data_IF_277688611176
#
_entry.id   IF_277688611176
#
_cell.length_a   1.000
_cell.length_b   1.000
_cell.length_c   1.000
_cell.angle_alpha   90.00
_cell.angle_beta   90.00
_cell.angle_gamma   90.00
#
_symmetry.space_group_name_H-M   'P 1'
#
loop_
_entity.id
_entity.type
_entity.pdbx_description
1 polymer ?
#
# COMPACT_ATOMS: atom_id res chain seq x y z
N UNK A 1 -27.76 -4.79 10.52
CA UNK A 1 -26.59 -4.53 10.35
C UNK A 1 -25.37 -4.57 9.11
N UNK A 2 -24.71 -4.02 8.40
CA UNK A 2 -24.18 -4.05 7.69
C UNK A 2 -22.96 -5.28 7.26
N UNK A 3 -23.13 -5.74 6.42
CA UNK A 3 -22.35 -6.99 6.33
C UNK A 3 -21.07 -6.71 5.85
N UNK A 4 -19.90 -7.28 6.47
CA UNK A 4 -18.62 -7.16 6.80
C UNK A 4 -18.28 -7.45 5.24
N UNK A 5 -16.98 -6.39 4.82
CA UNK A 5 -16.63 -6.56 3.85
C UNK A 5 -15.99 -7.81 3.42
N UNK A 6 -15.29 -8.58 4.27
CA UNK A 6 -14.53 -9.72 4.06
C UNK A 6 -15.76 -11.00 4.05
N UNK A 7 -16.75 -10.69 4.25
CA UNK A 7 -18.07 -11.79 4.24
C UNK A 7 -18.77 -11.50 2.51
N UNK A 8 -18.56 -10.30 2.11
CA UNK A 8 -19.01 -9.53 0.90
C UNK A 8 -17.88 -10.26 -0.39
N UNK A 9 -16.93 -9.92 0.61
CA UNK A 9 -15.56 -10.61 -0.72
C UNK A 9 -15.62 -11.86 -0.65
N UNK A 10 -15.85 -12.80 -0.01
CA UNK A 10 -15.90 -14.12 -0.08
C UNK A 10 -17.08 -14.84 -0.69
N UNK A 11 -18.46 -13.96 -0.27
CA UNK A 11 -19.42 -14.30 -1.09
C UNK A 11 -19.26 -14.11 -2.71
N UNK A 12 -18.69 -13.08 -2.89
CA UNK A 12 -18.31 -12.53 -4.33
C UNK A 12 -17.64 -14.17 -4.90
N UNK A 13 -17.22 -14.72 -4.79
CA UNK A 13 -16.30 -15.79 -5.28
C UNK A 13 -17.34 -16.77 -6.10
N UNK A 14 -18.97 -16.72 -5.26
CA UNK A 14 -19.55 -17.81 -5.82
C UNK A 14 -20.89 -16.84 -6.40
N UNK A 15 -21.25 -15.87 -6.37
CA UNK A 15 -21.66 -14.73 -7.13
C UNK A 15 -21.04 -13.34 -7.41
N UNK A 16 -20.76 -13.62 -8.55
CA UNK A 16 -19.44 -11.98 -8.81
C UNK A 16 -20.03 -10.58 -8.67
N UNK A 17 -22.00 -10.35 -8.43
CA UNK A 17 -22.69 -9.70 -9.04
C UNK A 17 -22.26 -8.94 -7.16
N UNK A 18 -21.91 -9.79 -6.65
CA UNK A 18 -21.65 -9.00 -4.82
C UNK A 18 -20.17 -8.18 -4.68
N UNK A 19 -19.40 -8.34 -5.84
CA UNK A 19 -18.30 -7.75 -5.39
C UNK A 19 -18.37 -6.08 -6.16
N UNK A 20 -19.59 -6.02 -6.61
CA UNK A 20 -20.10 -4.45 -7.05
C UNK A 20 -20.21 -3.46 -5.40
N UNK A 21 -20.69 -4.45 -4.39
CA UNK A 21 -21.09 -3.61 -3.44
C UNK A 21 -20.16 -2.79 -2.70
N UNK A 22 -18.94 -3.84 -3.00
CA UNK A 22 -17.27 -3.88 -2.48
C UNK A 22 -16.71 -2.08 -3.20
N UNK A 23 -17.10 -2.53 -4.58
CA UNK A 23 -16.37 -1.01 -5.49
C UNK A 23 -17.33 0.27 -5.05
N UNK A 24 -18.66 -0.06 -4.64
CA UNK A 24 -19.75 0.38 -4.47
C UNK A 24 -18.85 1.54 -3.02
N UNK A 25 -18.72 0.66 -2.17
CA UNK A 25 -18.50 1.41 -0.77
C UNK A 25 -16.69 1.92 -0.74
N UNK A 26 -15.99 1.76 -2.02
CA UNK A 26 -14.31 2.05 -1.75
C UNK A 26 -13.96 3.04 -3.53
N UNK A 27 -14.53 3.00 -4.14
CA UNK A 27 -14.28 3.91 -5.03
C UNK A 27 -14.33 5.03 -5.28
N UNK A 28 -15.27 5.60 -4.58
CA UNK A 28 -14.66 7.56 -3.91
C UNK A 28 -13.60 7.78 -3.29
N UNK A 29 -12.89 6.53 -2.32
CA UNK A 29 -11.93 6.62 -1.76
C UNK A 29 -10.42 6.37 -2.35
N UNK A 30 -10.85 5.18 -3.25
CA UNK A 30 -10.12 4.67 -4.02
C UNK A 30 -9.43 6.36 -4.64
N UNK A 31 -10.65 6.51 -5.46
CA UNK A 31 -10.73 7.59 -6.54
C UNK A 31 -9.87 8.81 -6.43
N UNK A 32 -10.64 9.30 -4.79
CA UNK A 32 -9.16 10.68 -4.19
C UNK A 32 -7.73 9.96 -3.84
N UNK A 33 -7.19 8.48 -3.26
CA UNK A 33 -5.89 8.40 -3.35
C UNK A 33 -5.40 8.37 -4.62
N UNK A 34 -5.92 7.90 -6.05
CA UNK A 34 -5.00 7.63 -6.77
C UNK A 34 -5.22 8.92 -7.36
N UNK A 35 -6.35 9.67 -7.10
CA UNK A 35 -5.72 11.57 -7.94
C UNK A 35 -4.47 12.08 -6.96
N UNK A 36 -3.96 11.24 -5.76
CA UNK A 36 -2.58 11.99 -4.85
C UNK A 36 -1.15 11.82 -5.72
N UNK A 37 -1.83 10.57 -6.85
CA UNK A 37 -0.70 10.23 -7.36
C UNK A 37 -0.52 10.52 -8.75
N UNK A 38 -1.34 10.67 -9.83
CA UNK A 38 -1.68 10.93 -10.72
C UNK A 38 -2.62 12.29 -11.02
N UNK A 39 -1.71 12.99 -12.24
CA UNK A 39 -2.84 14.50 -12.07
C UNK A 39 -4.54 14.20 -12.91
N UNK A 40 -4.15 13.33 -13.79
CA UNK A 40 -5.42 12.98 -14.77
C UNK A 40 -6.37 12.46 -14.17
N UNK A 41 -7.13 12.51 -14.15
CA UNK A 41 -8.81 11.69 -13.91
C UNK A 41 -8.75 10.36 -14.60
N UNK A 42 -8.35 9.92 -15.87
CA UNK A 42 -8.57 8.95 -16.73
C UNK A 42 -7.42 8.26 -16.24
N UNK A 43 -5.62 8.35 -15.90
CA UNK A 43 -4.83 7.75 -15.30
C UNK A 43 -5.56 7.29 -13.70
N UNK A 44 -6.53 8.19 -13.26
CA UNK A 44 -6.70 7.83 -11.69
C UNK A 44 -7.83 6.72 -11.90
N UNK A 45 -8.62 6.55 -12.47
CA UNK A 45 -9.79 5.92 -13.37
C UNK A 45 -9.29 4.46 -13.68
N UNK A 46 -7.99 4.39 -14.49
CA UNK A 46 -7.40 3.60 -14.67
C UNK A 46 -6.65 2.42 -13.36
N UNK A 47 -5.86 3.40 -12.34
CA UNK A 47 -5.59 2.65 -11.54
C UNK A 47 -6.80 2.34 -10.71
N UNK A 48 -7.53 2.49 -10.39
CA UNK A 48 -8.98 2.26 -9.58
C UNK A 48 -9.31 0.55 -9.92
N UNK A 49 -9.60 1.09 -11.66
CA UNK A 49 -10.27 -0.34 -11.99
C UNK A 49 -9.02 -1.37 -11.92
N UNK A 50 -8.11 -1.32 -12.09
CA UNK A 50 -6.83 -2.33 -12.03
C UNK A 50 -6.95 -3.02 -10.81
N UNK A 51 -6.93 -2.07 -9.85
CA UNK A 51 -6.87 -2.30 -8.62
C UNK A 51 -7.63 -3.35 -8.02
N UNK A 52 -9.23 -3.02 -7.95
CA UNK A 52 -10.51 -3.39 -8.21
C UNK A 52 -10.17 -4.91 -8.73
N UNK A 53 -9.97 -5.09 -9.76
CA UNK A 53 -9.61 -6.08 -10.51
C UNK A 53 -8.61 -7.31 -9.94
N UNK A 54 -7.46 -6.63 -9.41
CA UNK A 54 -6.50 -7.53 -8.64
C UNK A 54 -6.89 -8.20 -7.56
N UNK A 55 -7.67 -6.77 -6.82
CA UNK A 55 -8.46 -7.30 -5.53
C UNK A 55 -9.69 -9.19 -5.86
N UNK A 56 -10.25 -8.21 -6.53
CA UNK A 56 -11.27 -9.63 -7.19
C UNK A 56 -10.37 -10.99 -7.77
N UNK A 57 -9.29 -11.20 -7.93
CA UNK A 57 -8.18 -12.14 -8.41
C UNK A 57 -7.96 -12.46 -7.69
N UNK A 58 -7.52 -11.58 -6.57
CA UNK A 58 -6.72 -12.33 -5.41
C UNK A 58 -7.75 -12.50 -4.40
N UNK A 59 -8.74 -12.38 -4.37
CA UNK A 59 -9.80 -12.75 -3.65
C UNK A 59 -9.54 -14.23 -2.48
N UNK A 60 -9.33 -14.96 -3.39
CA UNK A 60 -9.02 -16.64 -2.71
C UNK A 60 -7.98 -16.62 -2.04
N UNK A 61 -7.19 -15.83 -2.10
CA UNK A 61 -5.82 -15.83 -1.05
C UNK A 61 -5.67 -14.58 -0.60
N UNK A 62 -6.97 -13.88 0.10
CA UNK A 62 -6.97 -13.06 0.90
C UNK A 62 -7.51 -14.19 2.09
N UNK A 63 -6.58 -14.39 3.16
CA UNK A 63 -6.99 -15.01 4.16
C UNK A 63 -7.26 -14.01 5.54
N UNK A 64 -8.30 -13.48 6.39
CA UNK A 64 -8.33 -12.97 7.24
C UNK A 64 -7.42 -13.46 8.12
N UNK A 65 -6.16 -12.93 8.75
CA UNK A 65 -5.34 -13.05 9.51
C UNK A 65 -5.63 -12.08 10.98
N UNK A 66 -5.45 -12.25 12.25
CA UNK A 66 -5.33 -12.09 13.38
C UNK A 66 -4.77 -10.61 13.33
N UNK A 67 -5.55 -9.26 13.10
CA UNK A 67 -5.62 -7.58 13.12
C UNK A 67 -4.95 -7.59 11.25
N UNK A 68 -5.72 -8.08 10.52
CA UNK A 68 -5.99 -7.99 8.97
C UNK A 68 -6.99 -7.86 9.14
N UNK A 69 -7.69 -6.06 8.35
CA UNK A 69 -9.09 -6.15 7.69
C UNK A 69 -9.35 -6.25 6.18
N UNK A 70 -9.74 -6.40 5.96
CA UNK A 70 -10.38 -6.21 4.26
C UNK A 70 -9.64 -5.27 3.57
N UNK A 71 -10.26 -3.91 4.14
CA UNK A 71 -9.65 -2.43 3.61
C UNK A 71 -7.98 -2.07 3.93
N UNK A 72 -7.65 -2.77 4.86
CA UNK A 72 -6.20 -2.54 4.89
C UNK A 72 -4.94 -3.46 3.95
N UNK A 73 -5.89 -4.28 3.46
CA UNK A 73 -5.39 -5.43 2.18
C UNK A 73 -5.32 -4.43 0.70
N UNK A 74 -6.93 -3.96 0.59
CA UNK A 74 -7.30 -3.27 -0.22
C UNK A 74 -6.88 -2.42 -0.58
N UNK A 75 -6.45 -1.83 0.45
CA UNK A 75 -5.34 0.30 -0.07
C UNK A 75 -4.28 -0.40 -0.21
N UNK A 76 -3.76 -1.61 0.01
CA UNK A 76 -1.82 -2.11 -0.56
C UNK A 76 -2.45 -2.29 -1.22
N UNK A 77 -3.19 -2.97 -2.14
CA UNK A 77 -2.91 -3.68 -3.62
C UNK A 77 -3.57 -2.20 -4.28
N UNK A 78 -4.21 -0.91 -3.72
CA UNK A 78 -4.52 -0.21 -4.32
C UNK A 78 -3.08 0.78 -4.68
N UNK A 79 -2.30 0.76 -3.71
CA UNK A 79 -0.59 1.26 -3.46
C UNK A 79 0.13 0.53 -4.52
N UNK A 80 -0.02 -0.37 -4.18
CA UNK A 80 0.56 -1.35 -4.93
C UNK A 80 0.43 -0.89 -6.28
N UNK A 81 -0.46 -0.45 -7.04
CA UNK A 81 -1.08 -0.46 -8.03
C UNK A 81 -0.67 0.94 -8.66
N UNK A 82 -1.27 1.90 -7.91
CA UNK A 82 -0.63 3.26 -8.00
C UNK A 82 0.43 3.21 -8.18
N UNK A 83 1.65 3.12 -7.37
CA UNK A 83 2.95 2.82 -7.76
C UNK A 83 3.71 2.29 -9.09
N UNK A 84 3.17 1.35 -9.51
CA UNK A 84 3.18 0.64 -10.67
C UNK A 84 3.10 1.32 -11.73
N UNK A 85 1.82 1.98 -11.66
CA UNK A 85 1.34 2.88 -13.20
C UNK A 85 2.15 4.30 -12.91
N UNK A 86 2.51 5.14 -11.96
CA UNK A 86 3.57 6.26 -11.48
C UNK A 86 4.67 5.28 -12.49
N UNK A 87 5.63 3.77 -11.66
CA UNK A 87 6.57 3.81 -12.40
C UNK A 87 6.53 3.98 -13.82
N UNK A 88 5.54 3.20 -14.17
CA UNK A 88 5.35 3.40 -16.16
C UNK A 88 5.41 4.67 -16.42
N UNK A 89 4.61 5.57 -16.26
CA UNK A 89 4.74 6.76 -16.58
C UNK A 89 5.53 7.98 -16.21
N UNK A 90 6.46 7.70 -15.34
CA UNK A 90 8.13 7.90 -15.25
C UNK A 90 8.85 7.93 -16.45
N UNK A 91 8.83 6.78 -16.77
CA UNK A 91 9.70 6.06 -17.86
C UNK A 91 8.89 6.81 -19.15
N UNK A 92 7.74 7.26 -19.09
CA UNK A 92 7.59 8.29 -20.42
C UNK A 92 7.42 9.40 -20.46
N UNK A 93 7.91 10.19 -19.18
CA UNK A 93 7.64 11.57 -18.76
C UNK A 93 8.55 11.71 -17.73
N UNK A 94 9.61 12.79 -17.85
CA UNK A 94 10.60 13.06 -16.32
C UNK A 94 9.49 13.71 -15.59
N UNK A 95 8.57 12.99 -14.84
CA UNK A 95 7.88 12.79 -13.76
C UNK A 95 8.93 13.69 -12.07
N UNK A 96 8.34 14.20 -11.46
CA UNK A 96 9.09 14.65 -10.09
C UNK A 96 8.98 13.36 -9.43
N UNK A 97 9.53 12.62 -8.22
CA UNK A 97 9.28 11.47 -7.23
C UNK A 97 8.69 12.70 -5.89
N UNK A 98 8.34 13.42 -6.03
CA UNK A 98 7.82 13.99 -4.83
C UNK A 98 6.39 14.00 -4.74
N UNK A 99 5.55 13.82 -5.52
CA UNK A 99 4.30 12.81 -5.31
C UNK A 99 4.43 11.70 -4.39
N UNK A 100 4.96 10.75 -4.85
CA UNK A 100 4.72 9.23 -4.75
C UNK A 100 5.33 9.29 -3.20
N UNK A 101 6.54 9.98 -2.41
CA UNK A 101 6.21 9.80 -1.17
C UNK A 101 5.23 10.16 -0.35
N UNK A 102 4.55 11.21 -0.65
CA UNK A 102 3.45 11.67 -0.09
C UNK A 102 2.47 10.25 0.13
N UNK A 103 2.05 10.01 -1.12
CA UNK A 103 1.35 8.37 -0.63
C UNK A 103 1.31 7.34 -0.11
N UNK A 104 2.55 7.04 -0.77
CA UNK A 104 3.48 6.13 0.62
C UNK A 104 2.88 5.70 2.16
N UNK A 105 2.48 6.95 2.43
CA UNK A 105 2.10 7.08 4.02
C UNK A 105 1.02 6.80 4.47
N UNK A 106 -0.05 7.20 4.05
CA UNK A 106 -1.49 7.13 4.16
C UNK A 106 -1.98 5.54 4.53
N UNK A 107 -1.28 4.63 3.85
CA UNK A 107 -1.44 3.02 3.88
C UNK A 107 -0.16 2.26 4.78
N UNK A 108 0.29 2.84 5.04
CA UNK A 108 1.64 2.07 6.29
C UNK A 108 1.14 2.32 7.44
N UNK A 109 -0.17 3.56 7.80
CA UNK A 109 -0.22 4.36 8.91
C UNK A 109 -2.16 3.71 9.43
N UNK A 110 -2.34 2.86 9.15
CA UNK A 110 -3.62 2.08 9.32
C UNK A 110 -3.11 1.06 10.09
N UNK A 111 -2.30 0.28 10.39
CA UNK A 111 -1.92 -0.60 11.08
C UNK A 111 -1.19 -0.29 12.71
N UNK A 112 -0.94 0.86 12.56
CA UNK A 112 -0.08 1.25 13.90
C UNK A 112 -0.44 2.49 14.22
N UNK A 113 -1.95 3.09 14.36
CA UNK A 113 -2.57 4.18 14.63
C UNK A 113 -1.66 5.63 14.07
N UNK A 114 -0.89 5.53 13.47
CA UNK A 114 -0.18 7.03 12.75
C UNK A 114 -1.21 7.97 12.02
N UNK A 115 -1.88 8.28 12.74
CA UNK A 115 -2.80 9.45 12.09
C UNK A 115 -1.66 10.60 11.88
N UNK A 116 -1.28 10.32 11.01
CA UNK A 116 -0.32 11.37 9.90
C UNK A 116 -1.14 12.74 9.75
N UNK A 117 -1.01 13.93 10.14
CA UNK A 117 -1.34 15.25 10.07
C UNK A 117 -0.80 15.80 8.57
N UNK A 118 -1.54 16.38 7.85
CA UNK A 118 -0.85 16.81 6.63
C UNK A 118 0.31 17.58 6.19
N UNK A 119 0.66 18.27 8.00
CA UNK A 119 1.98 18.34 8.12
C UNK A 119 3.37 17.89 8.13
N UNK A 120 2.83 16.12 8.03
CA UNK A 120 3.74 15.55 8.36
C UNK A 120 4.77 14.89 6.86
N UNK A 121 4.46 15.04 5.62
CA UNK A 121 4.46 14.73 4.70
C UNK A 121 6.31 14.99 4.26
N UNK A 122 7.00 16.04 4.94
CA UNK A 122 8.36 16.38 4.83
C UNK A 122 9.29 15.35 5.88
N UNK A 123 8.35 15.50 7.24
CA UNK A 123 9.19 14.63 8.06
C UNK A 123 9.08 13.26 7.83
N UNK A 124 8.35 12.45 7.05
CA UNK A 124 8.18 11.04 6.39
C UNK A 124 9.17 11.27 5.60
N UNK A 125 9.92 11.99 4.48
CA UNK A 125 10.21 11.67 3.32
C UNK A 125 11.46 11.67 4.00
N UNK A 126 12.29 12.75 4.98
CA UNK A 126 13.57 12.32 5.98
C UNK A 126 13.30 11.24 6.81
N UNK A 127 12.24 10.78 7.19
CA UNK A 127 12.75 9.27 8.15
C UNK A 127 12.73 8.33 7.27
N UNK A 128 12.45 8.28 6.15
CA UNK A 128 12.67 6.93 5.35
C UNK A 128 13.93 7.36 4.95
N UNK A 129 14.72 8.44 4.70
CA UNK A 129 16.06 8.59 4.12
C UNK A 129 16.87 8.47 5.51
N UNK A 130 16.57 8.53 6.33
CA UNK A 130 17.10 8.33 7.99
C UNK A 130 17.21 6.70 7.86
N UNK A 131 16.53 5.71 7.54
CA UNK A 131 16.70 4.50 6.98
C UNK A 131 18.07 3.91 6.60
N UNK A 132 18.62 2.98 7.61
CA UNK A 132 19.79 1.92 7.11
C UNK A 132 19.50 1.21 5.63
N UNK A 133 20.24 2.02 4.41
CA UNK A 133 19.90 1.73 3.49
C UNK A 133 19.53 -0.02 3.47
N UNK A 134 20.31 -1.10 3.99
CA UNK A 134 19.48 -2.39 4.03
C UNK A 134 18.12 -2.83 4.42
N UNK A 135 17.74 -1.92 5.21
CA UNK A 135 16.65 -1.60 5.98
C UNK A 135 15.34 -0.94 4.92
N UNK A 136 15.82 0.55 4.08
CA UNK A 136 15.26 0.95 3.09
C UNK A 136 14.95 0.12 1.82
N UNK A 137 15.78 -0.79 1.90
CA UNK A 137 15.73 -1.41 -0.07
C UNK A 137 14.79 -2.25 0.71
N UNK A 138 14.77 -3.15 1.74
CA UNK A 138 13.99 -4.24 1.61
C UNK A 138 12.03 -4.10 2.06
N UNK A 139 12.13 -2.59 2.80
CA UNK A 139 10.83 -1.75 2.87
C UNK A 139 10.54 -1.64 1.82
N UNK A 140 10.87 -0.69 0.56
CA UNK A 140 10.83 -0.70 -0.73
C UNK A 140 10.62 -2.09 -1.51
N UNK A 141 11.00 -2.96 -1.53
CA UNK A 141 11.07 -3.99 -2.47
C UNK A 141 9.17 -4.86 -1.48
N UNK A 142 9.67 -4.85 -0.32
CA UNK A 142 7.77 -5.35 0.62
C UNK A 142 6.68 -4.55 0.14
N UNK A 143 6.54 -3.11 0.47
CA UNK A 143 5.52 -2.61 0.81
C UNK A 143 5.57 -1.81 -0.71
N UNK A 144 6.44 -1.50 -1.56
CA UNK A 144 6.13 -0.46 -3.07
C UNK A 144 6.12 -1.54 -4.42
N UNK A 145 7.00 -2.50 -3.68
CA UNK A 145 6.73 -3.19 -5.67
C UNK A 145 6.20 -4.33 -5.62
N UNK A 146 5.37 -4.67 -3.90
CA UNK A 146 4.67 -5.31 -3.51
C UNK A 146 5.35 -6.85 -3.86
N UNK A 147 6.49 -7.06 -3.46
CA UNK A 147 7.33 -8.59 -3.88
C UNK A 147 7.56 -9.53 -2.44
N UNK A 148 6.68 -10.58 -2.73
CA UNK A 148 6.70 -11.50 -2.08
C UNK A 148 8.33 -12.00 -1.05
N UNK A 149 7.85 -12.51 -0.60
CA UNK A 149 9.17 -12.58 0.77
C UNK A 149 10.29 -13.32 0.09
N UNK A 150 9.40 -14.68 -0.93
CA UNK A 150 10.50 -15.22 -1.50
C UNK A 150 10.81 -14.80 -2.93
N UNK A 151 10.30 -14.20 -3.23
CA UNK A 151 11.34 -12.77 -4.48
C UNK A 151 12.45 -12.31 -3.90
N UNK A 152 12.16 -11.28 -2.73
CA UNK A 152 13.27 -11.12 -2.20
C UNK A 152 14.29 -11.52 -1.43
N UNK A 153 13.91 -12.93 -0.86
CA UNK A 153 14.53 -14.26 -0.69
C UNK A 153 15.86 -14.28 -1.67
N UNK A 154 15.35 -14.43 -2.57
CA UNK A 154 16.12 -14.67 -4.23
C UNK A 154 17.21 -13.52 -4.37
N UNK A 155 16.44 -12.30 -4.65
CA UNK A 155 17.17 -11.22 -5.26
C UNK A 155 18.11 -10.81 -4.21
N UNK A 156 17.97 -10.79 -2.90
CA UNK A 156 18.96 -10.28 -1.49
C UNK A 156 19.67 -11.42 -0.99
N UNK A 157 19.70 -12.19 -1.77
CA UNK A 157 20.21 -13.75 -0.74
C UNK A 157 19.99 -13.68 0.48
N UNK A 158 18.58 -13.28 0.86
CA UNK A 158 18.57 -13.56 2.56
C UNK A 158 17.10 -14.58 2.67
N UNK A 159 17.68 -14.79 4.20
CA UNK A 159 16.48 -16.00 4.40
C UNK A 159 15.64 -14.80 4.88
N UNK A 160 13.97 -15.50 4.41
CA UNK A 160 12.80 -15.17 5.33
C UNK A 160 12.68 -14.54 6.38
N UNK A 161 13.07 -15.34 7.50
CA UNK A 161 13.23 -14.95 8.95
C UNK A 161 14.18 -13.35 9.00
N UNK A 162 14.97 -13.43 7.94
CA UNK A 162 15.69 -11.90 7.93
C UNK A 162 15.24 -11.01 7.60
N UNK A 163 14.16 -11.26 6.56
CA UNK A 163 13.08 -10.44 6.02
C UNK A 163 12.15 -9.50 6.29
N UNK A 164 11.51 -10.78 7.31
CA UNK A 164 11.08 -10.08 8.42
C UNK A 164 10.95 -9.82 9.61
N UNK A 165 12.54 -9.83 10.31
CA UNK A 165 13.07 -9.05 10.90
C UNK A 165 13.68 -7.72 10.47
N UNK A 166 14.18 -7.56 9.27
CA UNK A 166 14.35 -6.22 8.62
C UNK A 166 12.94 -5.34 8.45
N UNK A 167 11.67 -6.13 8.10
CA UNK A 167 10.77 -5.19 7.56
C UNK A 167 10.58 -4.49 9.40
N UNK A 168 10.07 -5.46 10.66
CA UNK A 168 10.23 -5.09 12.30
C UNK A 168 10.96 -4.04 12.40
N UNK A 169 12.66 -4.15 11.91
CA UNK A 169 13.15 -2.86 12.49
C UNK A 169 12.93 -1.58 11.55
N UNK A 170 12.87 -2.01 10.13
CA UNK A 170 12.66 -0.70 9.70
C UNK A 170 11.47 -0.19 10.20
N UNK A 171 10.33 -0.81 10.22
CA UNK A 171 8.40 0.02 10.97
C UNK A 171 9.38 0.48 12.55
N UNK A 172 9.62 -0.40 13.35
CA UNK A 172 10.20 0.08 14.52
C UNK A 172 10.63 1.68 14.25
N UNK A 173 12.45 1.83 13.53
CA UNK A 173 12.58 3.13 13.48
C UNK A 173 11.89 4.05 12.78
N UNK A 174 11.12 3.78 11.99
CA UNK A 174 9.85 5.06 11.42
C UNK A 174 8.89 5.62 12.44
N UNK A 175 8.73 4.67 13.33
CA UNK A 175 7.89 4.67 14.36
C UNK A 175 8.72 5.87 15.18
N UNK A 176 9.81 5.52 15.60
CA UNK A 176 10.50 6.52 16.96
C UNK A 176 10.89 7.78 16.13
N UNK A 177 11.31 7.62 14.97
CA UNK A 177 11.95 9.13 13.89
C UNK A 177 10.32 10.00 13.93
N UNK A 178 9.52 9.18 14.23
CA UNK A 178 8.26 10.19 13.86
C UNK A 178 8.00 11.14 15.08
N UNK A 179 7.71 9.82 16.26
CA UNK A 179 7.64 10.29 17.46
C UNK A 179 8.20 10.89 18.34
N UNK A 180 9.43 11.21 17.81
CA UNK A 180 10.89 12.15 18.15
C UNK A 180 10.56 13.51 17.47
N UNK A 181 9.68 13.81 16.43
CA UNK A 181 9.20 14.96 15.57
C UNK A 181 8.36 15.64 16.15
N UNK A 182 7.47 15.26 16.97
CA UNK A 182 6.11 15.37 17.56
C UNK A 182 6.40 16.27 18.95
N UNK A 183 7.61 15.86 19.28
CA UNK A 183 8.38 16.52 20.65
C UNK A 183 9.34 17.83 20.37
#
# INVERSE_FOLDING_TARGET
SEAKDEDILRASLRNPNLFGVLVDRYQEAFMRSAHRVVKTREDAEDIVQEAFAKIYKNAKKFKKQEGIEFKSWAYKVLVNTSYTFYQKLKKKQAVSMEFFETYKYDVIDEKDNLKANLETKDIIGKVLLELPEELKKIVEMHYLKDMSYETISKNEKLTIPAIKMRLFRGRKLMKKALDNQES
#
